data_IF_339670059058
#
_entry.id   IF_339670059058
#
_cell.length_a   1.000
_cell.length_b   1.000
_cell.length_c   1.000
_cell.angle_alpha   90.00
_cell.angle_beta   90.00
_cell.angle_gamma   90.00
#
_symmetry.space_group_name_H-M   'P 1'
#
loop_
_entity.id
_entity.type
_entity.pdbx_description
1 polymer ?
#
# COMPACT_ATOMS: atom_id res chain seq x y z
N UNK A 1 -65.50 2.07 -0.75
CA UNK A 1 -65.08 0.84 -0.05
C UNK A 1 -64.65 1.49 1.77
N UNK A 2 -64.59 0.87 2.71
CA UNK A 2 -64.51 1.59 3.66
C UNK A 2 -63.37 1.80 4.07
N UNK A 3 -62.63 2.77 4.82
CA UNK A 3 -61.90 3.76 5.95
C UNK A 3 -60.63 2.83 5.93
N UNK A 4 -60.05 3.19 7.08
CA UNK A 4 -59.65 4.49 7.75
C UNK A 4 -57.99 5.19 7.07
N UNK A 5 -57.59 6.48 7.72
CA UNK A 5 -57.92 7.53 8.62
C UNK A 5 -57.25 7.61 9.40
N UNK A 6 -55.98 8.45 9.36
CA UNK A 6 -55.34 9.56 10.42
C UNK A 6 -54.33 9.20 11.43
N UNK A 7 -53.91 10.06 12.24
CA UNK A 7 -53.13 11.61 11.71
C UNK A 7 -51.66 11.05 11.76
N UNK A 8 -50.83 12.04 12.46
CA UNK A 8 -51.06 14.02 12.75
C UNK A 8 -48.68 13.99 12.52
N UNK A 9 -48.25 15.15 12.18
CA UNK A 9 -48.77 17.00 12.49
C UNK A 9 -48.23 17.46 13.94
N UNK A 10 -47.41 18.34 14.20
CA UNK A 10 -47.50 19.45 13.67
C UNK A 10 -46.22 19.92 14.25
N UNK A 11 -45.04 20.74 13.59
CA UNK A 11 -44.39 21.62 14.19
C UNK A 11 -43.23 20.87 14.51
N UNK A 12 -41.95 21.87 15.04
CA UNK A 12 -41.85 23.58 14.66
C UNK A 12 -40.18 23.72 15.05
N UNK A 13 -39.55 24.74 13.70
CA UNK A 13 -38.28 25.26 14.23
C UNK A 13 -38.09 25.87 15.74
N UNK A 14 -36.85 26.06 16.47
CA UNK A 14 -36.19 26.62 17.39
C UNK A 14 -34.44 26.87 16.87
N UNK A 15 -34.47 27.86 17.11
CA UNK A 15 -32.93 28.96 17.42
C UNK A 15 -33.07 28.25 18.92
N UNK A 16 -31.44 28.47 19.27
CA UNK A 16 -31.38 28.44 20.72
C UNK A 16 -30.16 29.36 20.74
N UNK A 17 -30.29 30.85 20.80
CA UNK A 17 -29.53 31.93 20.92
C UNK A 17 -28.98 31.67 22.85
N UNK A 18 -27.48 31.18 22.93
CA UNK A 18 -26.96 31.09 24.53
C UNK A 18 -26.35 32.12 25.19
N UNK A 19 -27.12 33.36 25.81
CA UNK A 19 -26.38 34.67 26.41
C UNK A 19 -26.08 33.75 27.62
N UNK A 20 -24.97 34.39 27.85
CA UNK A 20 -23.72 34.05 28.78
C UNK A 20 -24.11 35.50 30.14
N UNK A 21 -24.86 34.90 31.19
CA UNK A 21 -24.93 36.05 32.29
C UNK A 21 -24.06 35.50 33.10
N UNK A 22 -23.13 36.64 33.65
CA UNK A 22 -22.25 36.26 34.95
C UNK A 22 -23.16 35.97 36.29
N UNK A 23 -22.88 35.49 37.48
CA UNK A 23 -23.76 34.95 38.72
C UNK A 23 -22.50 36.59 39.49
N UNK A 24 -23.79 37.15 40.14
CA UNK A 24 -22.92 38.57 41.01
C UNK A 24 -22.73 37.42 42.30
N UNK A 25 -21.16 37.92 42.95
CA UNK A 25 -20.83 37.57 44.16
C UNK A 25 -21.45 37.54 45.78
N UNK A 26 -22.44 37.09 46.28
CA UNK A 26 -23.27 36.76 47.31
C UNK A 26 -23.60 35.95 47.76
N UNK A 27 -24.13 35.51 49.23
CA UNK A 27 -24.51 34.34 49.98
C UNK A 27 -23.95 33.22 49.84
N UNK A 28 -22.37 33.30 51.07
CA UNK A 28 -21.92 31.96 51.81
C UNK A 28 -23.02 31.91 53.11
N UNK A 29 -23.77 31.10 53.19
CA UNK A 29 -24.33 30.49 54.37
C UNK A 29 -23.73 28.78 55.08
N UNK A 30 -23.65 28.61 55.89
CA UNK A 30 -23.24 27.55 56.68
C UNK A 30 -24.33 26.09 56.11
N UNK A 31 -23.70 25.15 55.49
CA UNK A 31 -24.11 24.08 54.99
C UNK A 31 -23.23 22.72 55.88
N UNK A 32 -23.80 22.11 56.70
CA UNK A 32 -23.30 21.06 57.66
C UNK A 32 -22.40 20.15 56.17
N UNK A 33 -21.37 19.68 57.15
CA UNK A 33 -20.33 18.75 56.62
C UNK A 33 -20.94 17.28 57.21
N UNK A 34 -22.06 17.04 56.28
CA UNK A 34 -22.45 15.04 56.49
C UNK A 34 -21.23 14.47 56.03
N UNK A 35 -21.10 13.18 56.38
CA UNK A 35 -20.72 12.28 56.00
C UNK A 35 -20.60 11.45 54.60
N UNK A 36 -19.88 12.24 53.83
CA UNK A 36 -19.79 11.93 52.36
C UNK A 36 -19.15 10.64 52.28
N UNK A 37 -19.70 9.46 52.13
CA UNK A 37 -18.14 8.22 51.98
C UNK A 37 -17.95 8.54 50.45
N UNK A 38 -16.29 8.44 50.48
CA UNK A 38 -15.89 8.52 49.09
C UNK A 38 -16.35 7.69 48.01
N UNK A 39 -17.10 8.18 47.38
CA UNK A 39 -17.26 6.87 46.33
C UNK A 39 -16.39 5.94 45.52
N UNK A 40 -15.98 4.54 45.86
CA UNK A 40 -15.62 3.87 45.82
C UNK A 40 -15.22 3.49 44.31
N UNK A 41 -14.28 4.50 43.82
CA UNK A 41 -13.38 3.91 42.62
C UNK A 41 -13.33 2.56 41.88
N UNK A 42 -14.22 2.19 41.40
CA UNK A 42 -14.67 0.83 40.35
C UNK A 42 -13.10 1.06 39.38
N UNK A 43 -12.42 0.61 39.54
CA UNK A 43 -11.16 0.15 39.01
C UNK A 43 -11.94 -0.08 37.34
N UNK A 44 -12.65 0.43 36.48
CA UNK A 44 -13.04 -0.51 35.16
C UNK A 44 -11.82 -0.64 34.66
N UNK A 45 -12.19 -1.96 34.36
CA UNK A 45 -10.63 -2.66 33.90
C UNK A 45 -10.74 -2.01 32.51
N UNK A 46 -10.67 -0.66 32.04
CA UNK A 46 -10.75 -0.80 31.03
C UNK A 46 -9.29 -1.32 30.11
N UNK A 47 -9.43 -2.42 29.85
CA UNK A 47 -8.31 -3.17 28.95
C UNK A 47 -7.87 -1.95 27.40
N UNK A 48 -6.86 -1.32 27.52
CA UNK A 48 -6.85 -0.51 26.59
C UNK A 48 -6.20 -1.18 25.33
N UNK A 49 -7.07 -1.72 24.21
CA UNK A 49 -7.19 -2.40 23.39
C UNK A 49 -5.97 -1.79 22.56
N UNK A 50 -4.92 -2.24 22.30
CA UNK A 50 -4.09 -1.37 21.45
C UNK A 50 -4.22 -1.84 19.98
N UNK A 51 -4.33 -0.79 19.02
CA UNK A 51 -4.95 -0.41 17.81
C UNK A 51 -4.27 -1.75 17.08
N UNK A 52 -4.48 -2.46 15.59
CA UNK A 52 -4.93 -3.53 15.50
C UNK A 52 -3.35 -3.20 14.09
N UNK A 53 -2.64 -3.86 13.88
CA UNK A 53 -1.75 -3.88 12.86
C UNK A 53 -2.54 -2.66 11.68
N UNK A 54 -3.59 -3.32 11.74
CA UNK A 54 -4.84 -2.55 10.37
C UNK A 54 -4.67 -1.56 10.50
N UNK A 55 -5.38 -0.94 11.51
CA UNK A 55 -5.50 0.49 12.07
C UNK A 55 -4.79 1.29 12.03
N UNK A 56 -3.18 0.88 12.56
CA UNK A 56 -1.63 1.21 12.59
C UNK A 56 -1.76 1.75 11.25
N UNK A 57 -1.60 0.90 10.08
CA UNK A 57 -1.19 1.36 9.34
C UNK A 57 -2.35 1.98 8.06
N UNK A 58 -3.68 1.94 8.28
CA UNK A 58 -4.49 2.69 8.18
C UNK A 58 -4.22 4.41 9.02
N UNK A 59 -4.07 4.69 9.89
CA UNK A 59 -3.21 5.96 10.37
C UNK A 59 -2.31 6.35 9.64
N UNK A 60 -1.08 5.53 9.49
CA UNK A 60 0.01 5.71 9.04
C UNK A 60 -0.11 6.21 7.45
N UNK A 61 -0.92 5.77 6.93
CA UNK A 61 -1.86 6.13 5.51
C UNK A 61 -1.93 7.66 5.64
N UNK A 62 -3.15 7.77 6.77
CA UNK A 62 -3.54 9.24 6.91
C UNK A 62 -2.70 10.04 6.87
N UNK A 63 -1.35 10.04 8.10
CA UNK A 63 -0.17 11.06 7.94
C UNK A 63 0.69 11.10 7.07
N UNK A 64 0.80 9.92 6.02
CA UNK A 64 1.27 10.13 4.79
C UNK A 64 0.67 11.32 4.21
N UNK A 65 -0.76 10.82 3.95
CA UNK A 65 -1.34 12.01 3.01
C UNK A 65 -1.77 12.99 3.32
N UNK A 66 -1.54 13.68 4.79
CA UNK A 66 -1.70 15.20 5.23
C UNK A 66 -0.03 15.83 4.80
N UNK A 67 0.88 14.55 5.24
CA UNK A 67 2.61 14.92 5.32
C UNK A 67 2.80 15.20 3.53
N UNK A 68 2.14 14.49 2.58
CA UNK A 68 2.46 14.54 1.16
C UNK A 68 1.65 16.06 0.30
N UNK A 69 0.49 16.03 0.98
CA UNK A 69 -0.15 17.04 0.87
C UNK A 69 0.24 18.57 1.15
N UNK A 70 0.90 18.74 2.40
CA UNK A 70 1.53 19.57 3.25
C UNK A 70 2.62 19.61 2.38
N UNK A 71 3.86 19.15 1.63
CA UNK A 71 5.00 19.42 0.95
C UNK A 71 4.38 19.72 -0.67
N UNK A 72 3.53 19.38 -1.05
CA UNK A 72 2.12 20.04 -2.40
C UNK A 72 2.12 21.18 -2.50
N UNK A 73 1.73 21.56 -1.10
CA UNK A 73 1.34 23.13 -0.97
C UNK A 73 2.53 24.09 -0.89
N UNK A 74 3.44 23.73 0.39
CA UNK A 74 5.01 24.34 0.43
C UNK A 74 5.43 24.57 -0.76
N UNK A 75 4.87 23.91 -2.18
CA UNK A 75 5.92 23.61 -3.32
C UNK A 75 7.23 23.08 -2.44
N UNK A 76 7.48 21.95 -1.74
CA UNK A 76 8.83 21.58 -1.32
C UNK A 76 9.22 20.39 -1.64
N UNK A 77 8.95 20.19 -3.22
CA UNK A 77 9.23 19.26 -4.70
C UNK A 77 11.02 19.45 -4.46
N UNK A 78 12.01 20.00 -3.72
CA UNK A 78 12.97 20.57 -3.90
C UNK A 78 14.19 19.47 -3.67
N UNK A 79 14.38 19.11 -5.12
CA UNK A 79 15.29 18.65 -5.69
C UNK A 79 16.11 16.88 -5.27
N UNK A 80 15.24 16.79 -4.17
CA UNK A 80 16.05 15.18 -4.10
C UNK A 80 15.01 14.16 -4.34
N UNK A 81 13.42 14.10 -3.90
CA UNK A 81 13.15 13.35 -4.70
C UNK A 81 12.51 13.41 -6.50
N UNK A 82 13.01 14.46 -6.77
CA UNK A 82 13.02 15.08 -8.36
C UNK A 82 14.19 13.61 -8.89
N UNK A 83 15.02 13.01 -8.50
CA UNK A 83 16.04 12.36 -9.01
C UNK A 83 15.75 10.80 -9.45
N UNK A 84 14.61 10.38 -9.21
CA UNK A 84 13.47 9.25 -9.66
C UNK A 84 12.97 9.48 -10.97
N UNK A 85 11.89 10.66 -10.88
CA UNK A 85 11.11 11.30 -11.86
C UNK A 85 11.94 12.12 -13.06
N UNK A 86 12.97 12.60 -12.92
CA UNK A 86 13.29 13.33 -13.87
C UNK A 86 14.13 12.56 -14.62
N UNK A 87 13.78 12.91 -16.23
CA UNK A 87 13.37 12.12 -17.36
C UNK A 87 14.67 12.25 -18.12
N UNK A 88 15.55 11.87 -17.22
CA UNK A 88 17.19 11.88 -17.42
C UNK A 88 18.16 10.31 -17.15
N UNK A 89 17.63 9.36 -17.13
CA UNK A 89 18.73 8.30 -16.91
C UNK A 89 19.80 8.22 -17.61
N UNK A 90 20.21 9.63 -18.71
CA UNK A 90 21.61 9.88 -19.06
C UNK A 90 21.89 10.26 -18.14
N UNK A 91 21.90 11.04 -17.27
CA UNK A 91 22.54 12.38 -15.93
C UNK A 91 22.60 11.00 -14.82
N UNK A 92 23.11 9.99 -15.03
CA UNK A 92 23.18 8.81 -13.62
C UNK A 92 25.10 9.15 -13.32
N UNK A 93 24.55 9.89 -12.04
CA UNK A 93 25.78 9.38 -11.39
C UNK A 93 25.66 8.82 -10.34
N UNK A 94 26.86 8.06 -10.75
CA UNK A 94 26.87 6.74 -9.74
C UNK A 94 27.49 6.66 -8.31
N UNK A 95 27.76 7.98 -8.37
CA UNK A 95 28.53 8.45 -6.87
C UNK A 95 27.21 9.21 -6.33
N UNK A 96 26.23 9.84 -6.70
CA UNK A 96 24.94 10.16 -5.61
C UNK A 96 23.89 8.88 -6.00
N UNK A 97 23.78 7.79 -7.13
CA UNK A 97 23.07 6.57 -6.32
C UNK A 97 23.90 5.93 -6.21
N UNK A 98 24.79 5.94 -5.72
CA UNK A 98 25.33 5.26 -4.22
C UNK A 98 25.98 5.51 -3.14
N UNK A 99 25.22 7.16 -2.92
CA UNK A 99 25.05 7.64 -1.88
C UNK A 99 23.82 7.60 -1.20
N UNK A 100 22.48 7.49 -2.06
CA UNK A 100 21.48 7.17 -2.01
C UNK A 100 21.15 5.68 -1.23
N UNK A 101 22.09 4.84 -2.19
CA UNK A 101 22.19 3.25 -1.74
C UNK A 101 22.75 3.14 -0.48
N UNK A 102 23.42 4.27 0.24
CA UNK A 102 23.96 4.32 1.16
C UNK A 102 22.86 4.50 2.19
N UNK A 103 22.21 5.15 2.01
CA UNK A 103 21.03 6.05 2.99
C UNK A 103 19.50 5.50 2.94
N UNK A 104 19.63 4.91 1.88
CA UNK A 104 18.27 3.83 1.45
C UNK A 104 18.72 2.72 0.94
N UNK A 105 17.71 1.96 1.43
CA UNK A 105 17.74 0.30 0.87
C UNK A 105 18.49 -0.08 1.49
N UNK A 106 19.04 -0.41 3.06
CA UNK A 106 19.28 -1.55 3.74
C UNK A 106 18.22 -2.96 2.87
N UNK A 107 18.42 -3.66 2.33
CA UNK A 107 17.07 -4.33 1.85
C UNK A 107 16.48 -5.04 3.24
N UNK A 108 15.30 -4.77 3.54
CA UNK A 108 14.94 -5.70 4.84
C UNK A 108 15.09 -7.01 5.15
N UNK A 109 16.55 -7.15 6.15
CA UNK A 109 16.50 -8.24 6.17
C UNK A 109 15.69 -9.10 6.79
N UNK A 110 15.44 -9.99 5.90
CA UNK A 110 13.35 -10.60 6.33
C UNK A 110 13.92 -11.99 7.01
N UNK A 111 14.84 -11.82 8.24
CA UNK A 111 15.43 -12.78 9.10
C UNK A 111 14.86 -12.71 10.42
N UNK A 112 13.70 -11.64 11.01
CA UNK A 112 12.38 -12.25 11.83
C UNK A 112 11.53 -12.79 11.14
N UNK A 113 11.08 -13.59 11.98
CA UNK A 113 9.58 -14.44 11.64
C UNK A 113 8.86 -13.17 12.17
N UNK A 114 7.95 -12.69 11.93
CA UNK A 114 6.78 -11.93 12.16
C UNK A 114 5.79 -12.40 12.03
N UNK A 115 4.84 -12.47 13.04
CA UNK A 115 3.58 -12.33 13.55
C UNK A 115 2.50 -11.55 12.75
N UNK A 116 3.38 -10.74 11.99
CA UNK A 116 2.43 -9.46 11.41
C UNK A 116 2.01 -9.65 10.23
N UNK A 117 0.77 -9.49 9.73
CA UNK A 117 0.02 -9.42 7.94
C UNK A 117 0.92 -8.54 7.27
N UNK A 118 1.14 -9.28 6.18
CA UNK A 118 1.79 -8.97 4.64
C UNK A 118 1.31 -7.42 4.62
N UNK A 119 1.74 -6.55 4.32
CA UNK A 119 0.94 -5.65 3.68
C UNK A 119 1.29 -5.07 1.99
N UNK A 120 -0.24 -5.40 1.69
CA UNK A 120 -0.01 -4.98 0.28
C UNK A 120 -0.21 -3.51 -0.61
N UNK A 121 0.14 -3.10 -1.13
CA UNK A 121 0.06 -1.68 -1.74
C UNK A 121 -0.08 -2.24 -3.19
N UNK A 122 -1.65 -1.95 -3.53
CA UNK A 122 -2.11 -1.71 -4.61
C UNK A 122 -2.37 -0.81 -5.57
N UNK A 123 -1.82 -0.43 -6.47
CA UNK A 123 -1.89 0.83 -7.60
C UNK A 123 -2.91 0.69 -8.20
N UNK A 124 -3.73 1.16 -8.33
CA UNK A 124 -4.58 1.23 -9.57
C UNK A 124 -4.08 2.15 -10.74
N UNK A 125 -3.41 1.64 -11.90
CA UNK A 125 -2.78 2.85 -12.92
C UNK A 125 -3.76 3.87 -13.46
N UNK A 126 -3.22 4.65 -13.71
CA UNK A 126 -3.80 6.13 -14.09
C UNK A 126 -5.24 6.38 -12.99
N UNK A 127 -5.99 7.74 -13.18
CA UNK A 127 -7.17 7.93 -12.71
C UNK A 127 -8.40 8.06 -12.94
N UNK A 128 -9.08 8.39 -12.03
CA UNK A 128 -10.48 9.68 -12.35
C UNK A 128 -10.10 10.56 -11.90
N UNK A 129 -9.63 11.63 -12.10
CA UNK A 129 -9.65 12.71 -11.52
C UNK A 129 -10.34 14.05 -11.88
N UNK A 130 -10.58 14.50 -11.09
CA UNK A 130 -11.87 15.40 -11.39
C UNK A 130 -11.48 16.63 -12.77
N UNK A 131 -12.59 16.84 -13.06
CA UNK A 131 -12.89 17.87 -14.16
C UNK A 131 -12.04 19.17 -13.87
N UNK A 132 -11.50 19.43 -12.85
CA UNK A 132 -10.47 20.94 -12.18
C UNK A 132 -9.27 20.80 -12.35
N UNK A 133 -8.85 19.95 -12.54
CA UNK A 133 -7.00 19.15 -12.74
C UNK A 133 -6.69 19.96 -14.12
N UNK A 134 -5.86 20.57 -13.86
CA UNK A 134 -4.91 21.53 -14.72
C UNK A 134 -4.32 20.39 -15.89
N UNK A 135 -3.94 19.43 -15.37
CA UNK A 135 -3.32 18.39 -16.42
C UNK A 135 -4.73 17.59 -17.35
N UNK A 136 -5.85 17.94 -17.35
CA UNK A 136 -7.19 16.97 -17.15
C UNK A 136 -7.04 15.63 -16.69
N UNK A 137 -7.84 14.93 -18.00
CA UNK A 137 -8.57 13.64 -17.19
C UNK A 137 -7.36 12.88 -17.72
N UNK A 138 -6.62 11.48 -17.01
CA UNK A 138 -5.71 10.38 -17.02
C UNK A 138 -6.34 9.39 -17.02
N UNK A 139 -6.93 8.69 -18.05
CA UNK A 139 -7.88 7.18 -18.44
C UNK A 139 -7.45 6.23 -18.69
N UNK A 140 -5.37 6.76 -19.47
CA UNK A 140 -5.37 5.04 -19.30
C UNK A 140 -5.53 5.33 -20.92
N UNK A 141 -5.06 4.43 -21.49
CA UNK A 141 -6.07 3.87 -23.03
C UNK A 141 -7.57 3.60 -22.82
N UNK A 142 -7.92 3.96 -24.00
CA UNK A 142 -9.41 4.21 -23.92
C UNK A 142 -9.52 3.21 -25.02
N UNK A 143 -10.47 1.80 -25.32
CA UNK A 143 -10.80 1.24 -26.79
C UNK A 143 -12.02 2.01 -27.26
N UNK A 144 -11.73 3.06 -28.28
CA UNK A 144 -12.70 3.71 -28.65
C UNK A 144 -14.14 3.20 -29.19
N UNK A 145 -14.45 2.07 -30.16
CA UNK A 145 -15.56 1.73 -30.13
C UNK A 145 -16.12 1.11 -29.14
N UNK A 146 -16.04 1.08 -27.66
CA UNK A 146 -16.62 0.36 -27.02
C UNK A 146 -16.83 1.34 -25.74
N UNK A 147 -15.64 2.44 -25.86
CA UNK A 147 -15.20 3.27 -24.45
C UNK A 147 -15.04 2.81 -23.00
N UNK A 148 -14.13 1.58 -23.06
CA UNK A 148 -13.70 0.98 -22.40
C UNK A 148 -12.52 1.72 -21.99
N UNK A 149 -12.34 2.07 -20.85
CA UNK A 149 -11.31 3.41 -20.18
C UNK A 149 -10.60 2.09 -19.34
N UNK A 150 -9.10 2.40 -19.29
CA UNK A 150 -8.54 1.16 -18.48
C UNK A 150 -8.27 1.85 -17.08
N UNK A 151 -8.38 2.95 -16.64
CA UNK A 151 -8.54 3.70 -15.74
C UNK A 151 -9.87 3.28 -14.64
N UNK A 152 -11.05 2.84 -15.32
CA UNK A 152 -11.63 2.57 -14.68
C UNK A 152 -12.10 0.70 -14.40
N UNK A 153 -11.60 0.44 -15.30
CA UNK A 153 -11.42 -1.21 -15.76
C UNK A 153 -10.20 -1.83 -14.41
N UNK A 154 -8.92 -1.29 -14.36
CA UNK A 154 -8.06 -1.78 -13.29
C UNK A 154 -8.27 -0.94 -11.66
N UNK A 155 -9.34 -0.29 -11.98
CA UNK A 155 -9.61 0.06 -10.27
C UNK A 155 -10.90 -0.75 -10.02
N UNK A 156 -11.70 -1.73 -10.77
CA UNK A 156 -12.55 -2.82 -10.58
C UNK A 156 -11.95 -3.60 -10.10
N UNK A 157 -10.81 -4.19 -10.62
CA UNK A 157 -9.86 -5.22 -10.89
C UNK A 157 -9.26 -5.17 -9.31
N UNK A 158 -8.81 -4.01 -8.97
CA UNK A 158 -7.61 -3.70 -7.87
C UNK A 158 -9.07 -3.92 -6.59
N UNK A 159 -10.13 -3.65 -6.64
CA UNK A 159 -11.39 -3.82 -5.63
C UNK A 159 -11.65 -5.05 -5.60
N UNK A 160 -11.58 -6.06 -6.51
CA UNK A 160 -11.94 -7.76 -6.96
C UNK A 160 -10.19 -7.99 -6.05
N UNK A 161 -9.61 -7.53 -6.42
CA UNK A 161 -8.16 -8.26 -5.52
C UNK A 161 -7.80 -7.53 -4.15
N UNK A 162 -8.15 -6.65 -3.91
CA UNK A 162 -8.55 -5.85 -2.10
C UNK A 162 -9.42 -6.89 -1.38
N UNK A 163 -10.28 -6.99 -1.17
CA UNK A 163 -11.16 -8.10 -1.02
C UNK A 163 -10.95 -9.40 -1.49
N UNK A 164 -10.66 -10.29 -2.37
CA UNK A 164 -9.58 -11.36 -2.08
C UNK A 164 -8.51 -11.99 -1.34
N UNK A 165 -7.43 -10.70 -1.27
CA UNK A 165 -6.56 -11.05 -0.35
C UNK A 165 -6.70 -10.77 1.06
N UNK A 166 -7.49 -9.69 1.24
CA UNK A 166 -8.22 -9.58 3.10
C UNK A 166 -8.45 -10.93 3.16
N UNK A 167 -9.74 -11.04 2.52
CA UNK A 167 -10.07 -12.28 3.16
C UNK A 167 -9.66 -13.97 2.70
N UNK A 168 -8.81 -14.05 1.60
CA UNK A 168 -8.06 -15.13 1.62
C UNK A 168 -6.28 -15.22 2.39
N UNK A 169 -6.00 -14.15 2.37
CA UNK A 169 -4.42 -14.48 2.72
C UNK A 169 -4.51 -13.05 4.04
N UNK A 170 -5.52 -13.11 4.75
CA UNK A 170 -5.80 -12.26 6.33
C UNK A 170 -4.38 -10.52 5.80
N UNK A 171 -4.31 -10.43 4.35
CA UNK A 171 -3.22 -9.23 4.33
C UNK A 171 -3.77 -8.02 5.01
N UNK A 172 -3.06 -7.22 4.74
CA UNK A 172 -3.40 -5.18 5.09
C UNK A 172 -3.63 -4.69 3.74
N UNK A 173 -4.48 -4.67 2.97
CA UNK A 173 -4.26 -3.76 1.51
C UNK A 173 -4.38 -2.29 1.55
N UNK A 174 -3.45 -1.83 1.47
CA UNK A 174 -3.35 0.04 1.26
C UNK A 174 -3.75 -0.17 -0.40
N UNK A 175 -4.50 0.89 -0.72
CA UNK A 175 -4.92 1.37 -2.19
C UNK A 175 -4.58 2.96 -2.49
N UNK A 176 -3.35 2.79 -3.38
CA UNK A 176 -3.27 4.14 -4.16
C UNK A 176 -4.08 5.44 -4.44
N UNK A 177 -5.14 4.52 -4.82
CA UNK A 177 -6.83 5.21 -5.18
C UNK A 177 -7.92 4.45 -4.77
N UNK A 178 -8.80 5.03 -4.54
CA UNK A 178 -9.85 4.43 -4.15
C UNK A 178 -11.41 5.21 -3.73
N UNK A 179 -12.59 4.65 -3.62
CA UNK A 179 -13.53 5.23 -2.85
C UNK A 179 -13.16 5.96 -2.06
N UNK A 180 -14.10 7.26 -1.57
CA UNK A 180 -13.84 7.90 -0.51
C UNK A 180 -14.99 7.60 1.00
N UNK A 181 -13.95 7.07 1.63
CA UNK A 181 -14.01 6.24 3.19
C UNK A 181 -13.31 5.36 3.55
N UNK A 182 -13.08 4.52 2.54
CA UNK A 182 -11.70 3.20 3.31
C UNK A 182 -10.81 4.28 3.75
N UNK A 183 -10.11 4.20 5.04
CA UNK A 183 -8.87 4.62 5.66
C UNK A 183 -7.47 4.37 4.86
N UNK A 184 -7.33 3.12 4.21
CA UNK A 184 -6.35 2.57 3.59
C UNK A 184 -6.40 2.70 2.19
N UNK A 185 -7.39 3.73 1.33
CA UNK A 185 -7.59 3.73 -0.23
C UNK A 185 -7.48 5.83 -0.27
N UNK A 186 -6.21 6.13 -1.17
CA UNK A 186 -6.37 7.43 -1.60
C UNK A 186 -7.91 7.58 -1.66
N UNK A 187 -8.35 8.76 -1.47
CA UNK A 187 -9.82 9.37 -1.97
C UNK A 187 -9.81 9.60 -3.43
N UNK A 188 -10.91 8.87 -4.09
CA UNK A 188 -10.46 9.33 -5.96
C UNK A 188 -10.52 10.79 -6.50
N UNK A 189 -11.20 11.78 -5.38
CA UNK A 189 -10.64 12.76 -5.53
C UNK A 189 -9.69 13.46 -5.19
N UNK A 190 -8.74 13.53 -6.08
CA UNK A 190 -7.24 13.92 -5.72
C UNK A 190 -6.94 15.36 -6.56
N UNK A 191 -7.81 16.01 -6.24
CA UNK A 191 -7.92 18.05 -6.90
C UNK A 191 -6.64 18.60 -6.53
N UNK A 192 -5.78 18.05 -5.60
CA UNK A 192 -4.29 18.36 -4.89
C UNK A 192 -3.34 17.98 -5.84
N UNK A 193 -3.55 17.19 -6.91
CA UNK A 193 -1.95 17.23 -7.92
C UNK A 193 -2.72 16.93 -9.08
N UNK A 194 -2.21 18.99 -9.58
CA UNK A 194 -2.28 19.54 -10.80
C UNK A 194 -1.59 18.73 -12.01
N UNK A 195 -0.21 17.73 -11.56
CA UNK A 195 0.50 17.93 -12.58
C UNK A 195 0.76 15.84 -12.90
N UNK A 196 0.84 15.13 -13.04
CA UNK A 196 0.73 13.44 -13.42
C UNK A 196 1.83 12.68 -12.47
N UNK A 197 3.01 14.24 -12.86
CA UNK A 197 4.23 13.91 -11.35
C UNK A 197 4.08 13.64 -10.76
N UNK A 198 3.51 14.16 -9.74
CA UNK A 198 2.68 14.01 -8.42
C UNK A 198 2.22 13.23 -8.16
N UNK A 199 1.04 12.65 -8.77
CA UNK A 199 0.08 11.71 -9.07
C UNK A 199 0.92 10.51 -8.74
N UNK A 200 2.09 10.48 -9.72
CA UNK A 200 3.14 9.20 -9.64
C UNK A 200 3.78 9.04 -8.32
N UNK A 201 4.06 10.08 -8.07
CA UNK A 201 4.93 10.27 -6.92
C UNK A 201 4.23 9.84 -5.46
N UNK A 202 3.02 10.33 -4.90
CA UNK A 202 2.43 9.58 -4.30
C UNK A 202 1.77 8.43 -3.99
N UNK A 203 1.84 7.46 -5.05
CA UNK A 203 1.92 6.41 -5.93
C UNK A 203 3.73 5.36 -4.96
N UNK A 204 4.38 5.97 -5.28
CA UNK A 204 5.60 5.22 -5.32
C UNK A 204 6.13 5.42 -3.86
N UNK A 205 5.69 7.02 -3.49
CA UNK A 205 6.15 7.35 -2.25
C UNK A 205 5.42 6.21 -0.77
N UNK A 206 4.20 5.94 -1.29
CA UNK A 206 3.21 5.44 -0.33
C UNK A 206 3.42 3.79 0.14
N UNK A 207 4.16 2.79 -0.67
CA UNK A 207 4.93 1.80 -0.25
C UNK A 207 5.89 1.70 0.58
N UNK A 208 7.32 2.68 0.29
CA UNK A 208 8.28 3.57 0.53
C UNK A 208 7.77 3.84 1.92
N UNK A 209 7.15 4.26 2.04
CA UNK A 209 6.67 5.27 3.94
C UNK A 209 6.18 3.88 4.36
N UNK A 210 5.58 3.18 3.98
CA UNK A 210 4.92 2.03 4.73
C UNK A 210 6.35 0.90 5.55
N UNK A 211 7.31 0.87 4.50
CA UNK A 211 8.49 0.21 4.72
C UNK A 211 9.46 0.90 5.64
N UNK A 212 9.43 2.25 6.47
CA UNK A 212 10.05 2.81 7.09
C UNK A 212 8.93 2.92 8.34
N UNK A 213 7.97 2.71 8.11
CA UNK A 213 6.96 2.80 9.75
C UNK A 213 6.49 1.13 9.98
N UNK A 214 6.67 0.26 9.21
CA UNK A 214 6.28 -0.82 9.17
C UNK A 214 7.66 -1.97 8.94
N UNK A 215 8.94 -1.72 9.48
CA UNK A 215 10.49 -2.10 9.34
C UNK A 215 10.69 -4.19 9.67
N UNK A 216 9.52 -4.44 10.08
CA UNK A 216 8.70 -5.94 10.03
C UNK A 216 8.06 -6.48 9.23
N UNK A 217 7.21 -5.58 9.09
CA UNK A 217 6.21 -6.42 7.83
C UNK A 217 6.77 -6.50 6.87
N UNK A 218 6.43 -7.78 6.05
CA UNK A 218 6.97 -7.77 4.52
C UNK A 218 5.67 -7.28 3.78
N UNK A 219 6.55 -6.21 2.72
CA UNK A 219 5.52 -4.93 2.07
C UNK A 219 5.64 -4.99 0.79
N UNK A 220 4.70 -5.34 -0.10
CA UNK A 220 4.93 -5.08 -1.94
C UNK A 220 4.02 -4.18 -2.09
N UNK A 221 4.54 -3.96 -3.44
CA UNK A 221 3.97 -2.71 -4.01
C UNK A 221 3.47 -3.65 -5.63
N UNK A 222 2.00 -3.06 -5.99
CA UNK A 222 1.32 -3.80 -7.20
C UNK A 222 0.79 -2.92 -8.38
N UNK A 223 1.41 -2.15 -8.90
CA UNK A 223 0.52 -1.52 -10.15
C UNK A 223 -0.36 -2.35 -11.19
N UNK A 224 -0.93 -1.39 -11.13
CA UNK A 224 -1.87 -2.21 -12.13
C UNK A 224 -2.69 -1.62 -13.29
N UNK A 225 -1.95 -2.06 -14.51
CA UNK A 225 -2.65 -1.41 -15.88
C UNK A 225 -2.97 -2.40 -17.03
N UNK A 226 -3.70 -1.60 -18.45
CA UNK A 226 -3.80 -2.44 -19.32
C UNK A 226 -2.88 -1.87 -20.42
N UNK A 227 -2.46 -3.04 -21.65
CA UNK A 227 -1.38 -2.56 -22.09
C UNK A 227 -2.39 -2.54 -23.53
N UNK A 228 -1.60 -1.24 -24.85
CA UNK A 228 -2.17 -1.02 -25.97
C UNK A 228 -1.73 -1.46 -27.19
N UNK A 229 -2.35 -0.91 -28.39
CA UNK A 229 -1.62 -1.13 -29.78
C UNK A 229 -1.28 -2.71 -30.11
N UNK A 230 -2.16 -3.06 -29.84
CA UNK A 230 -2.77 -5.07 -30.47
C UNK A 230 -1.68 -5.74 -29.99
N UNK A 231 -0.91 -5.29 -28.39
CA UNK A 231 -0.17 -6.20 -28.20
C UNK A 231 -1.18 -7.22 -27.12
N UNK A 232 -1.35 -9.07 -27.71
CA UNK A 232 -2.19 -10.11 -26.59
C UNK A 232 -1.19 -10.31 -25.59
N UNK A 233 -2.29 -10.89 -24.79
CA UNK A 233 -1.61 -11.08 -23.43
C UNK A 233 -1.47 -10.36 -22.47
N UNK A 234 -0.56 -10.52 -21.01
CA UNK A 234 -0.42 -9.85 -20.02
C UNK A 234 1.25 -10.03 -19.80
N UNK A 235 1.89 -8.81 -19.02
CA UNK A 235 3.36 -8.35 -19.01
C UNK A 235 3.46 -7.95 -17.30
N UNK A 236 4.04 -8.53 -16.77
CA UNK A 236 4.09 -8.44 -15.46
C UNK A 236 5.62 -7.75 -15.14
N UNK A 237 6.12 -6.44 -15.53
CA UNK A 237 7.10 -6.13 -15.47
C UNK A 237 7.68 -5.85 -13.91
N UNK A 238 8.84 -5.86 -13.89
CA UNK A 238 9.96 -5.21 -12.56
C UNK A 238 10.84 -4.35 -13.16
N UNK A 239 10.88 -3.77 -12.05
CA UNK A 239 12.56 -2.56 -12.38
C UNK A 239 13.96 -3.75 -12.53
N UNK A 240 14.56 -4.02 -13.45
CA UNK A 240 15.83 -3.34 -13.51
C UNK A 240 16.51 -2.62 -14.81
N UNK A 241 17.34 -1.99 -13.94
CA UNK A 241 17.74 -0.83 -15.13
C UNK A 241 18.89 -1.16 -16.26
N UNK A 242 18.51 -1.11 -17.45
CA UNK A 242 18.84 -1.38 -18.56
C UNK A 242 20.27 -0.61 -18.86
N UNK A 243 21.18 -1.24 -18.88
CA UNK A 243 22.49 -0.91 -18.97
C UNK A 243 23.37 -1.02 -17.66
N UNK A 244 23.06 -1.47 -16.53
CA UNK A 244 23.34 -1.64 -15.08
C UNK A 244 23.69 -0.51 -14.46
N UNK A 245 22.96 1.05 -14.67
CA UNK A 245 22.86 2.25 -13.75
C UNK A 245 22.40 1.75 -12.08
N UNK A 246 22.44 0.58 -11.95
CA UNK A 246 21.77 0.50 -10.69
C UNK A 246 21.60 -0.89 -10.19
N UNK A 247 20.92 -1.14 -9.16
CA UNK A 247 20.36 -2.68 -8.56
C UNK A 247 19.22 -3.28 -9.80
N UNK A 248 19.77 -4.34 -10.33
CA UNK A 248 18.20 -5.69 -10.12
C UNK A 248 17.38 -5.40 -9.10
N UNK A 249 16.23 -5.73 -8.68
CA UNK A 249 15.67 -6.06 -7.65
C UNK A 249 15.20 -7.56 -8.01
N UNK A 250 15.89 -8.76 -7.27
CA UNK A 250 15.77 -9.69 -6.69
C UNK A 250 14.36 -10.51 -6.76
N UNK A 251 13.99 -9.57 -5.91
CA UNK A 251 12.16 -9.77 -4.99
C UNK A 251 11.40 -9.31 -6.13
N UNK A 252 11.56 -8.05 -6.62
CA UNK A 252 10.85 -7.81 -7.55
C UNK A 252 10.45 -8.35 -8.77
N UNK A 253 11.40 -8.71 -9.13
CA UNK A 253 11.90 -9.72 -10.52
C UNK A 253 10.76 -11.33 -9.80
N UNK A 254 11.29 -12.08 -8.58
CA UNK A 254 10.70 -13.12 -8.02
C UNK A 254 9.00 -12.92 -7.82
N UNK A 255 9.11 -11.51 -7.77
CA UNK A 255 7.43 -11.51 -7.46
C UNK A 255 6.91 -11.57 -8.78
N UNK A 256 7.01 -10.62 -9.49
CA UNK A 256 6.91 -10.78 -11.26
C UNK A 256 7.10 -12.03 -11.73
N UNK A 257 7.64 -13.11 -11.41
CA UNK A 257 7.73 -14.39 -12.29
C UNK A 257 6.39 -15.51 -11.18
N UNK A 258 6.48 -14.78 -9.94
CA UNK A 258 5.28 -15.60 -9.16
C UNK A 258 3.89 -15.12 -9.62
N UNK A 259 3.77 -13.65 -10.26
CA UNK A 259 2.63 -13.67 -10.78
C UNK A 259 2.51 -13.79 -11.84
N UNK A 260 3.83 -14.40 -12.83
CA UNK A 260 3.31 -14.79 -14.31
C UNK A 260 3.40 -15.56 -13.88
N UNK A 261 3.46 -16.83 -12.84
CA UNK A 261 3.27 -18.05 -13.28
C UNK A 261 1.56 -18.49 -13.18
N UNK A 262 1.29 -17.84 -11.94
CA UNK A 262 -0.49 -17.75 -11.98
C UNK A 262 -1.32 -17.04 -12.79
N UNK A 263 -1.08 -16.19 -13.21
CA UNK A 263 -1.98 -15.08 -13.89
C UNK A 263 -2.06 -15.58 -15.88
N UNK A 264 -3.38 -15.98 -15.82
CA UNK A 264 -3.58 -16.26 -17.24
C UNK A 264 -4.97 -15.45 -17.63
N UNK A 265 -4.97 -14.24 -18.75
CA UNK A 265 -6.09 -13.65 -18.60
C UNK A 265 -7.00 -14.37 -19.43
N UNK A 266 -6.31 -15.64 -19.95
CA UNK A 266 -7.08 -16.19 -20.95
C UNK A 266 -6.55 -17.70 -21.27
N UNK A 267 -7.25 -18.78 -21.59
CA UNK A 267 -6.67 -20.00 -22.27
C UNK A 267 -5.63 -19.66 -23.64
N UNK A 268 -4.29 -19.98 -23.74
CA UNK A 268 -3.77 -19.60 -25.06
C UNK A 268 -3.25 -17.95 -25.09
N UNK A 269 -3.39 -17.44 -23.72
CA UNK A 269 -2.86 -15.93 -23.77
C UNK A 269 -0.81 -16.06 -23.40
N UNK A 270 -0.29 -15.62 -24.26
CA UNK A 270 1.15 -15.22 -23.72
C UNK A 270 0.87 -14.89 -22.51
N UNK A 271 2.31 -14.73 -21.55
CA UNK A 271 2.18 -14.82 -20.44
C UNK A 271 3.61 -14.03 -19.94
N UNK A 272 3.98 -12.81 -20.21
CA UNK A 272 5.78 -12.85 -19.71
C UNK A 272 6.30 -11.69 -17.87
N UNK A 273 7.10 -11.95 -17.81
CA UNK A 273 7.80 -11.45 -16.34
C UNK A 273 8.99 -10.35 -17.82
N UNK A 274 9.28 -9.42 -17.29
CA UNK A 274 10.07 -8.68 -18.09
C UNK A 274 10.30 -7.24 -17.05
N UNK A 275 11.77 -6.90 -17.32
CA UNK A 275 12.22 -5.73 -16.93
C UNK A 275 12.11 -4.58 -17.76
N UNK A 276 11.37 -3.55 -17.19
CA UNK A 276 11.60 -1.84 -17.63
C UNK A 276 11.87 -1.05 -16.67
N UNK A 277 11.86 0.14 -17.32
CA UNK A 277 12.50 1.51 -16.65
C UNK A 277 11.29 2.55 -15.82
N UNK A 278 10.24 2.02 -15.87
CA UNK A 278 8.41 2.37 -15.09
C UNK A 278 9.24 3.34 -13.74
N UNK A 279 8.83 4.89 -13.60
CA UNK A 279 8.61 5.67 -12.82
C UNK A 279 8.24 5.10 -11.15
N UNK A 280 7.46 4.33 -11.34
CA UNK A 280 6.18 3.71 -10.12
C UNK A 280 6.79 2.32 -9.54
N UNK A 281 8.34 1.87 -10.37
CA UNK A 281 8.75 0.67 -9.68
C UNK A 281 10.33 1.25 -9.43
N UNK A 282 11.23 2.12 -10.40
CA UNK A 282 11.97 2.64 -10.07
C UNK A 282 12.93 3.66 -8.76
N UNK A 283 11.32 4.41 -8.18
CA UNK A 283 11.35 4.67 -7.07
C UNK A 283 11.10 4.49 -5.85
N UNK A 284 11.20 2.51 -5.77
CA UNK A 284 10.49 1.64 -4.78
C UNK A 284 11.64 1.31 -3.65
N UNK A 285 11.44 1.55 -2.35
CA UNK A 285 11.96 0.63 -1.24
C UNK A 285 11.92 -0.96 -0.89
N UNK A 286 10.68 -1.02 -1.70
CA UNK A 286 10.20 -2.68 -1.50
C UNK A 286 9.83 -3.27 -2.89
N UNK A 287 9.91 -4.89 -2.48
CA UNK A 287 9.69 -5.62 -4.06
C UNK A 287 8.18 -4.95 -4.52
N UNK A 288 8.72 -4.95 -5.87
CA UNK A 288 7.43 -3.95 -6.79
C UNK A 288 7.41 -4.68 -8.10
N UNK A 289 6.09 -4.28 -8.47
CA UNK A 289 5.55 -4.89 -10.06
C UNK A 289 4.55 -3.78 -10.93
N UNK A 290 4.86 -4.05 -11.89
CA UNK A 290 3.93 -3.14 -12.61
C UNK A 290 2.88 -4.59 -13.53
N UNK A 291 1.90 -4.68 -13.78
CA UNK A 291 1.39 -5.88 -14.61
C UNK A 291 0.04 -5.61 -15.45
N UNK A 292 0.73 -5.43 -16.53
CA UNK A 292 -0.13 -5.24 -17.89
C UNK A 292 -1.09 -6.32 -18.06
N UNK A 293 -2.35 -6.44 -17.34
CA UNK A 293 -2.99 -7.63 -17.16
C UNK A 293 -3.58 -8.13 -18.70
N UNK A 294 -3.42 -7.35 -19.60
CA UNK A 294 -4.36 -7.50 -21.03
C UNK A 294 -3.91 -6.39 -21.77
N UNK A 295 -4.54 -6.15 -23.63
CA UNK A 295 -4.84 -5.33 -23.60
C UNK A 295 -6.50 -5.00 -24.31
N UNK A 296 -6.53 -4.16 -24.14
CA UNK A 296 -8.13 -3.40 -24.17
C UNK A 296 -8.13 -3.16 -25.70
N UNK A 297 -7.17 -3.25 -26.71
CA UNK A 297 -7.35 -3.02 -28.43
C UNK A 297 -7.35 -4.52 -28.82
N UNK A 298 -6.85 -5.91 -28.23
CA UNK A 298 -7.07 -6.89 -29.24
C UNK A 298 -8.75 -7.16 -28.16
N UNK A 299 -9.39 -8.01 -29.10
CA UNK A 299 -11.30 -7.95 -28.51
C UNK A 299 -11.41 -8.97 -27.77
N UNK A 300 -10.58 -10.49 -27.62
CA UNK A 300 -10.72 -11.54 -26.71
C UNK A 300 -9.89 -10.98 -25.21
N UNK A 301 -8.85 -10.24 -25.65
CA UNK A 301 -8.32 -9.85 -23.83
C UNK A 301 -9.33 -8.83 -23.61
N UNK A 302 -9.74 -7.92 -23.74
CA UNK A 302 -10.65 -6.61 -23.39
C UNK A 302 -11.92 -7.18 -22.87
N UNK A 303 -12.40 -8.49 -23.47
CA UNK A 303 -13.80 -9.19 -23.09
C UNK A 303 -13.11 -9.94 -21.65
N UNK A 304 -12.04 -10.84 -22.08
CA UNK A 304 -11.78 -11.25 -20.80
C UNK A 304 -11.19 -10.30 -19.15
N UNK A 305 -10.83 -9.04 -19.62
CA UNK A 305 -10.50 -8.17 -18.75
C UNK A 305 -12.26 -7.38 -18.01
N UNK A 306 -13.06 -7.96 -18.27
CA UNK A 306 -14.31 -7.80 -18.04
C UNK A 306 -14.59 -8.61 -16.87
N UNK A 307 -14.28 -9.53 -16.17
CA UNK A 307 -13.68 -10.69 -14.57
C UNK A 307 -12.96 -10.08 -13.96
N UNK A 308 -13.41 -9.06 -13.87
CA UNK A 308 -12.04 -8.86 -12.23
C UNK A 308 -12.21 -9.61 -11.15
N UNK A 309 -12.84 -10.64 -10.71
CA UNK A 309 -12.92 -11.86 -9.86
C UNK A 309 -12.28 -13.07 -10.45
N UNK A 310 -12.28 -13.53 -11.32
CA UNK A 310 -11.17 -14.35 -12.02
C UNK A 310 -9.82 -13.59 -12.16
N UNK A 311 -9.44 -12.49 -12.42
CA UNK A 311 -8.38 -11.71 -12.51
C UNK A 311 -7.86 -11.70 -11.16
N UNK A 312 -8.77 -11.43 -10.41
CA UNK A 312 -8.46 -10.63 -8.84
C UNK A 312 -7.65 -11.93 -8.19
N UNK A 313 -8.68 -13.42 -8.14
CA UNK A 313 -8.53 -14.97 -7.98
C UNK A 313 -6.69 -14.92 -8.15
N UNK A 314 -6.76 -15.06 -9.50
CA UNK A 314 -5.34 -15.74 -10.24
C UNK A 314 -3.81 -14.61 -9.86
N UNK A 315 -4.29 -13.10 -9.64
CA UNK A 315 -3.25 -12.33 -9.07
C UNK A 315 -2.81 -12.54 -7.79
N UNK A 316 -4.15 -12.84 -6.67
CA UNK A 316 -4.04 -13.49 -5.62
C UNK A 316 -3.58 -14.62 -5.09
N UNK A 317 -3.26 -15.43 -5.95
CA UNK A 317 -2.54 -17.09 -6.11
C UNK A 317 -1.39 -16.32 -6.40
N UNK A 318 -0.74 -15.91 -6.92
CA UNK A 318 1.04 -15.22 -7.86
C UNK A 318 1.38 -14.86 -6.63
N UNK A 319 0.61 -13.78 -5.74
CA UNK A 319 1.32 -12.51 -4.63
C UNK A 319 1.40 -14.02 -3.24
N UNK A 320 0.23 -14.55 -3.30
CA UNK A 320 0.11 -15.63 -1.95
C UNK A 320 1.39 -16.75 -2.00
N UNK A 321 1.87 -17.28 -3.46
CA UNK A 321 2.55 -17.81 -3.59
C UNK A 321 4.35 -17.02 -3.44
N UNK A 322 4.29 -15.92 -3.77
CA UNK A 322 5.28 -15.54 -3.47
C UNK A 322 5.83 -15.29 -1.54
N UNK A 323 4.70 -14.78 -0.85
CA UNK A 323 5.12 -14.75 0.37
C UNK A 323 5.34 -15.82 0.75
N UNK A 324 5.00 -17.17 0.25
CA UNK A 324 4.83 -19.05 0.72
C UNK A 324 6.28 -19.52 0.61
N UNK A 325 6.95 -18.87 -0.39
CA UNK A 325 8.28 -18.90 -0.98
C UNK A 325 9.18 -18.42 0.18
N UNK A 326 9.08 -17.01 0.13
CA UNK A 326 9.71 -16.24 1.14
C UNK A 326 9.62 -17.14 2.40
N UNK A 327 8.78 -17.24 2.69
CA UNK A 327 8.66 -18.11 4.24
C UNK A 327 9.49 -19.60 4.21
N UNK A 328 9.46 -20.35 3.05
CA UNK A 328 10.12 -21.52 2.91
C UNK A 328 11.81 -21.27 2.91
N UNK A 329 11.79 -20.37 2.50
CA UNK A 329 13.20 -19.96 1.94
C UNK A 329 14.10 -19.48 3.66
N UNK A 330 13.24 -18.77 3.96
CA UNK A 330 13.44 -17.98 5.82
C UNK A 330 14.06 -19.26 6.80
N UNK A 331 12.98 -20.07 6.74
CA UNK A 331 12.88 -21.36 7.55
C UNK A 331 13.72 -22.18 7.45
N UNK A 332 14.64 -22.37 6.39
CA UNK A 332 15.35 -23.30 5.76
C UNK A 332 16.45 -22.51 6.35
N UNK A 333 17.10 -21.23 5.67
CA UNK A 333 18.03 -20.01 6.27
C UNK A 333 18.37 -20.40 7.68
N UNK A 334 17.44 -20.24 8.20
CA UNK A 334 17.30 -20.34 9.70
C UNK A 334 17.30 -21.72 10.68
N UNK A 335 16.92 -22.36 10.11
CA UNK A 335 17.93 -23.71 10.31
C UNK A 335 18.58 -24.04 10.36
N UNK A 336 19.59 -23.53 8.76
CA UNK A 336 21.10 -23.90 8.85
C UNK A 336 21.96 -22.74 8.87
N UNK A 337 21.49 -21.90 9.70
CA UNK A 337 22.10 -20.82 10.59
C UNK A 337 22.58 -21.48 11.89
N UNK A 338 21.56 -21.56 12.67
CA UNK A 338 21.10 -22.47 14.13
C UNK A 338 22.39 -23.87 13.82
N UNK A 339 21.99 -24.55 12.60
CA UNK A 339 22.91 -25.68 12.92
C UNK A 339 25.02 -25.34 12.73
N UNK A 340 25.24 -24.28 11.69
CA UNK A 340 26.18 -23.76 11.57
C UNK A 340 26.85 -23.11 12.72
N UNK A 341 25.67 -22.47 13.92
CA UNK A 341 26.20 -21.79 15.32
C UNK A 341 27.05 -23.00 16.06
N UNK A 342 25.80 -24.48 16.24
CA UNK A 342 26.73 -25.26 16.35
C UNK A 342 28.33 -25.87 16.49
N UNK A 343 28.47 -25.63 15.41
CA UNK A 343 30.09 -25.81 14.62
C UNK A 343 30.68 -24.72 15.07
N UNK A 344 30.64 -23.43 14.92
CA UNK A 344 31.23 -22.74 15.55
C UNK A 344 31.53 -22.25 16.92
N UNK A 345 30.78 -23.16 17.91
CA UNK A 345 31.40 -22.99 19.10
C UNK A 345 32.78 -23.13 19.20
N UNK A 346 33.56 -22.24 19.58
CA UNK A 346 35.25 -22.61 20.15
C UNK A 346 35.49 -23.77 20.49
N UNK A 347 36.35 -24.42 20.01
CA UNK A 347 37.55 -25.45 20.24
C UNK A 347 38.42 -25.58 21.42
N UNK A 348 38.34 -23.87 22.30
CA UNK A 348 38.63 -23.54 23.39
C UNK A 348 37.90 -24.22 24.36
N UNK A 349 38.05 -25.51 24.57
CA UNK A 349 38.29 -26.04 26.17
C UNK A 349 38.47 -27.32 26.05
N UNK A 350 39.92 -27.81 25.24
CA UNK A 350 40.80 -28.47 25.43
C UNK A 350 42.02 -27.63 26.46
N UNK A 351 41.55 -27.87 27.53
CA UNK A 351 42.46 -27.67 29.22
C UNK A 351 43.67 -29.22 28.37
N UNK A 352 44.79 -28.43 27.98
CA UNK A 352 45.87 -29.07 27.59
C UNK A 352 46.50 -29.36 29.45
N UNK A 353 46.10 -30.68 29.96
CA UNK A 353 46.71 -30.93 31.05
C UNK A 353 47.80 -30.91 31.42
N UNK A 354 48.39 -30.14 32.21
CA UNK A 354 49.75 -29.88 32.28
C UNK A 354 50.14 -30.57 33.29
N UNK A 355 50.62 -31.78 32.66
CA UNK A 355 51.68 -32.85 33.38
C UNK A 355 52.87 -32.80 34.18
N UNK A 356 52.70 -31.69 34.89
CA UNK A 356 54.15 -31.32 35.48
C UNK A 356 54.10 -32.39 36.82
N UNK A 357 55.81 -33.07 36.52
CA UNK A 357 56.32 -34.50 37.30
C UNK A 357 56.52 -33.81 39.26
#
# INVERSE_FOLDING_TARGET
MQQLIKAFAIAGAGWITVSASQPSSQDIQDTKLENIEAPKLQLVDTQLEWPTQRENVGLEVQKFRQSFAARVRSNDYTGKWNQCFSTRSADYDPAKAKMLRANSVRYHKSGAFTDEQPIIVIDPGHGHESSLAEAGYDTGGIHEATGVQEARLVEKIAFELKATLEEKNDAIVVMTRGLAGHKESLPQKTSLFKNQKVALQVRAETASYLAEKFPNSEIIFVSLHTNTGNVPGSEIYYYAPFRGGGTDSPESKRLAISINSHYRLRAGAPAYALSNDYAVLRCQKVPSVLAELGSIDVEKDRLALQNPKTIAAQLANGIESYFQESYKARVQYAAAKKEMEKWQKPANSIVLASNEP
#
